data_IF_974911805880
#
_entry.id   IF_974911805880
#
_cell.length_a   1.000
_cell.length_b   1.000
_cell.length_c   1.000
_cell.angle_alpha   90.00
_cell.angle_beta   90.00
_cell.angle_gamma   90.00
#
_symmetry.space_group_name_H-M   'P 1'
#
loop_
_entity.id
_entity.type
_entity.pdbx_description
1 polymer ?
#
# COMPACT_ATOMS: atom_id res chain seq x y z
N UNK A 1 -5.60 -8.64 -14.20
CA UNK A 1 -5.47 -7.12 -14.83
C UNK A 1 -6.37 -6.32 -13.70
N UNK A 2 -5.60 -6.09 -12.65
CA UNK A 2 -6.62 -5.09 -11.35
C UNK A 2 -5.75 -4.03 -11.57
N UNK A 3 -5.40 -2.66 -12.06
CA UNK A 3 -4.77 -1.81 -12.21
C UNK A 3 -3.82 -1.38 -12.85
N UNK A 4 -3.46 -1.12 -14.50
CA UNK A 4 -2.61 -1.04 -14.74
C UNK A 4 -1.42 0.20 -14.63
N UNK A 5 -1.37 0.49 -13.58
CA UNK A 5 -0.31 1.61 -13.40
C UNK A 5 0.76 1.62 -13.80
N UNK A 6 1.65 0.92 -14.26
CA UNK A 6 2.86 0.53 -15.10
C UNK A 6 2.45 0.96 -15.98
N UNK A 7 1.56 1.12 -17.50
CA UNK A 7 1.30 1.81 -18.61
C UNK A 7 1.67 3.36 -18.61
N UNK A 8 1.10 3.99 -17.43
CA UNK A 8 1.22 5.28 -17.32
C UNK A 8 2.35 5.93 -16.33
N UNK A 9 3.14 5.00 -15.35
CA UNK A 9 4.37 5.48 -14.34
C UNK A 9 5.37 6.07 -14.99
N UNK A 10 5.88 5.55 -16.31
CA UNK A 10 7.03 6.11 -17.18
C UNK A 10 6.48 7.87 -17.89
N UNK A 11 5.24 8.05 -18.36
CA UNK A 11 5.02 9.80 -19.06
C UNK A 11 4.18 9.94 -17.57
N UNK A 12 3.68 9.61 -16.20
CA UNK A 12 3.77 10.72 -15.18
C UNK A 12 4.92 10.25 -14.16
N UNK A 13 5.99 10.29 -14.59
CA UNK A 13 7.30 9.95 -13.67
C UNK A 13 6.95 9.72 -12.13
N UNK A 14 6.23 8.14 -11.80
CA UNK A 14 6.34 7.94 -10.48
C UNK A 14 6.63 6.37 -10.58
N UNK A 15 7.31 5.40 -9.99
CA UNK A 15 7.37 4.24 -9.36
C UNK A 15 6.60 3.70 -9.10
N UNK A 16 6.01 2.25 -9.32
CA UNK A 16 4.80 1.29 -9.25
C UNK A 16 5.46 0.35 -8.68
N UNK A 17 5.04 -0.41 -7.42
CA UNK A 17 5.24 -1.52 -6.56
C UNK A 17 4.52 -2.19 -6.64
N UNK A 18 4.43 -3.70 -6.86
CA UNK A 18 3.04 -4.57 -6.68
C UNK A 18 3.74 -5.55 -5.64
N UNK A 19 3.49 -5.41 -4.64
CA UNK A 19 4.02 -6.13 -3.56
C UNK A 19 3.16 -7.28 -3.60
N UNK A 20 3.57 -8.92 -3.17
CA UNK A 20 2.77 -10.17 -2.89
C UNK A 20 3.16 -9.90 -1.28
N UNK A 21 1.68 -10.36 -0.60
CA UNK A 21 1.17 -10.94 0.69
C UNK A 21 1.91 -11.63 1.21
N UNK A 22 2.27 -12.02 2.18
CA UNK A 22 2.88 -13.52 2.56
C UNK A 22 1.89 -14.43 2.97
N UNK A 23 1.64 -15.34 2.61
CA UNK A 23 1.05 -16.50 3.20
C UNK A 23 -0.04 -17.34 2.32
N UNK A 24 -1.31 -17.74 3.01
CA UNK A 24 -2.25 -18.51 2.26
C UNK A 24 -3.47 -17.53 2.52
N UNK A 25 -3.43 -16.21 2.97
CA UNK A 25 -4.44 -14.99 2.38
C UNK A 25 -3.60 -13.94 1.62
N UNK A 26 -4.44 -13.26 1.15
CA UNK A 26 -3.65 -12.06 0.53
C UNK A 26 -2.48 -10.70 1.29
N UNK A 27 -3.42 -10.49 2.34
CA UNK A 27 -2.69 -9.45 3.50
C UNK A 27 -3.24 -10.20 4.64
N UNK A 28 -1.98 -10.42 5.34
CA UNK A 28 -2.22 -10.38 6.75
C UNK A 28 -2.37 -9.57 7.70
N UNK A 29 -3.00 -9.43 8.46
CA UNK A 29 -3.73 -8.42 9.08
C UNK A 29 -3.62 -8.62 10.88
N UNK A 30 -3.43 -9.85 11.44
CA UNK A 30 -3.18 -10.18 12.43
C UNK A 30 -2.26 -9.54 13.30
N UNK A 31 -1.39 -9.02 12.60
CA UNK A 31 -0.36 -8.13 13.12
C UNK A 31 0.79 -6.88 12.42
N UNK A 32 1.86 -6.62 12.89
CA UNK A 32 2.48 -5.21 12.11
C UNK A 32 3.18 -5.78 10.91
N UNK A 33 4.00 -6.98 11.13
CA UNK A 33 4.49 -7.72 10.08
C UNK A 33 4.27 -7.31 8.40
N UNK A 34 3.40 -7.09 7.66
CA UNK A 34 3.05 -6.53 6.87
C UNK A 34 3.04 -5.08 6.37
N UNK A 35 2.67 -4.63 7.66
CA UNK A 35 2.80 -2.83 7.49
C UNK A 35 3.93 -2.57 7.67
N UNK A 36 5.35 -3.83 8.44
CA UNK A 36 7.03 -3.37 8.30
C UNK A 36 7.42 -3.36 7.15
N UNK A 37 6.68 -4.54 6.23
CA UNK A 37 6.95 -4.69 4.78
C UNK A 37 6.37 -3.62 3.62
N UNK A 38 5.41 -3.18 4.13
CA UNK A 38 5.12 -1.66 3.23
C UNK A 38 5.64 -0.46 3.69
N UNK A 39 6.48 -0.54 4.69
CA UNK A 39 7.46 0.33 5.11
C UNK A 39 9.03 -0.04 4.50
N UNK A 40 9.37 -0.95 4.33
CA UNK A 40 10.73 -1.50 3.96
C UNK A 40 10.67 -1.48 2.32
N UNK A 41 9.38 -1.74 1.20
CA UNK A 41 9.24 -1.42 0.15
C UNK A 41 9.51 0.09 0.02
N UNK A 42 8.85 1.23 0.68
CA UNK A 42 8.91 2.78 0.89
C UNK A 42 10.54 2.81 0.54
N UNK A 43 11.73 2.70 1.71
CA UNK A 43 12.61 2.77 1.82
C UNK A 43 13.86 2.48 1.11
N UNK A 44 13.34 0.79 0.37
CA UNK A 44 13.97 0.52 -0.89
C UNK A 44 13.64 1.30 -2.16
N UNK A 45 12.40 1.85 -1.95
CA UNK A 45 11.80 2.68 -3.60
C UNK A 45 12.98 3.97 -3.66
N UNK A 46 12.35 4.67 -2.30
CA UNK A 46 13.57 5.62 -1.76
C UNK A 46 15.38 5.35 -2.25
N UNK A 47 15.72 4.88 -1.88
CA UNK A 47 17.04 4.06 -2.00
C UNK A 47 17.74 3.70 -3.47
N UNK A 48 16.64 3.09 -4.18
CA UNK A 48 17.01 2.83 -5.25
C UNK A 48 16.34 3.70 -7.04
N UNK A 49 15.19 5.05 -5.99
CA UNK A 49 15.07 5.58 -7.38
C UNK A 49 14.85 6.80 -6.44
N UNK A 50 15.07 7.32 -5.28
CA UNK A 50 14.84 8.86 -5.06
C UNK A 50 13.65 9.09 -5.14
N UNK A 51 12.67 8.28 -4.63
CA UNK A 51 11.41 8.88 -4.33
C UNK A 51 11.29 10.02 -3.55
N UNK A 52 9.58 10.47 -4.05
CA UNK A 52 9.27 11.52 -2.76
C UNK A 52 8.84 10.99 -1.87
N UNK A 53 9.13 10.56 -0.70
CA UNK A 53 8.83 10.17 0.94
C UNK A 53 7.22 10.75 1.04
N UNK A 54 7.16 12.21 0.69
CA UNK A 54 5.68 12.53 1.25
C UNK A 54 4.51 12.39 0.05
N UNK A 55 5.10 11.68 -0.94
CA UNK A 55 3.97 11.29 -2.21
C UNK A 55 4.48 10.11 -2.59
N UNK A 56 3.80 8.93 -1.85
CA UNK A 56 3.25 7.48 -1.28
C UNK A 56 1.89 7.29 -1.42
N UNK A 57 1.37 6.59 -2.31
CA UNK A 57 -0.09 6.16 -2.85
C UNK A 57 -0.33 5.09 -2.82
N UNK A 58 -1.42 4.51 -2.15
CA UNK A 58 -1.71 3.03 -1.87
C UNK A 58 -3.18 2.58 -2.27
N UNK A 59 -2.99 1.38 -3.82
CA UNK A 59 -4.33 1.34 -3.89
C UNK A 59 -4.85 -0.45 -3.95
N UNK A 60 -5.36 -1.06 -4.14
CA UNK A 60 -6.04 -2.30 -3.82
C UNK A 60 -7.09 -3.04 -4.16
N UNK A 61 -7.58 -3.67 -4.73
CA UNK A 61 -8.57 -4.42 -5.48
C UNK A 61 -9.25 -5.55 -4.04
N UNK A 62 -10.69 -5.35 -3.16
CA UNK A 62 -10.87 -6.57 -3.07
C UNK A 62 -10.33 -6.55 -1.54
N UNK A 63 -9.67 -7.61 -0.57
CA UNK A 63 -8.66 -7.90 -0.20
C UNK A 63 -7.78 -7.01 0.27
N UNK A 64 -7.07 -6.48 -0.75
CA UNK A 64 -5.82 -5.19 -0.95
C UNK A 64 -6.63 -4.33 -1.00
N UNK A 65 -7.79 -3.94 -1.19
CA UNK A 65 -8.87 -2.43 -0.58
C UNK A 65 -8.79 -2.08 0.41
N UNK A 66 -9.09 -3.17 1.47
CA UNK A 66 -9.57 -3.81 3.11
C UNK A 66 -8.23 -3.50 3.75
N UNK A 67 -6.97 -3.65 3.14
CA UNK A 67 -5.07 -3.69 3.28
C UNK A 67 -4.99 -2.63 3.09
N UNK A 68 -5.63 -1.43 2.22
CA UNK A 68 -5.50 0.04 1.78
C UNK A 68 -5.81 0.70 3.28
N UNK A 69 -7.27 0.46 3.54
CA UNK A 69 -7.63 1.10 5.19
C UNK A 69 -6.50 0.84 6.35
N UNK A 70 -6.11 -0.42 5.92
CA UNK A 70 -5.42 -0.63 7.28
C UNK A 70 -3.90 0.04 7.52
N UNK A 71 -3.50 0.06 6.00
CA UNK A 71 -2.19 1.00 6.27
C UNK A 71 -2.02 2.24 6.54
N UNK A 72 -3.65 3.03 5.87
CA UNK A 72 -3.97 4.38 5.88
C UNK A 72 -4.17 4.82 7.26
N UNK A 73 -4.63 3.59 8.12
CA UNK A 73 -4.77 4.31 9.35
C UNK A 73 -3.65 3.47 10.68
N UNK A 74 -2.77 3.14 9.90
CA UNK A 74 -1.30 2.85 10.84
C UNK A 74 -0.39 3.78 9.90
N UNK A 75 0.03 4.33 8.88
CA UNK A 75 1.29 4.76 8.45
C UNK A 75 0.63 5.58 8.21
N UNK A 76 -0.25 6.70 8.37
CA UNK A 76 -0.95 8.01 7.74
C UNK A 76 0.08 9.02 8.04
N UNK A 77 1.48 9.17 8.43
CA UNK A 77 2.91 9.88 8.61
C UNK A 77 3.68 9.60 7.00
N UNK A 78 3.26 8.29 6.80
CA UNK A 78 4.10 7.93 5.39
C UNK A 78 3.18 7.70 4.23
N UNK A 79 1.79 7.84 4.26
CA UNK A 79 0.72 7.32 3.31
C UNK A 79 0.01 8.46 2.79
N UNK A 80 0.64 9.44 1.48
CA UNK A 80 -0.40 10.27 1.51
C UNK A 80 -1.72 10.63 1.00
N UNK A 81 -1.96 9.64 0.64
CA UNK A 81 -3.43 9.02 -0.09
C UNK A 81 -4.10 7.55 -0.26
N UNK A 82 -4.86 6.73 -0.48
CA UNK A 82 -5.46 5.69 -0.70
C UNK A 82 -6.51 5.64 -1.46
N UNK A 83 -6.68 4.96 -2.71
CA UNK A 83 -7.91 4.71 -3.37
C UNK A 83 -8.17 2.91 -3.41
N UNK A 84 -8.88 2.87 -2.09
CA UNK A 84 -9.60 1.28 -2.41
C UNK A 84 -10.79 0.65 -3.28
N UNK A 85 -10.51 -0.40 -4.00
CA UNK A 85 -11.29 -0.41 -4.60
C UNK A 85 -12.40 -1.71 -4.26
N UNK A 86 -13.70 -1.62 -4.59
CA UNK A 86 -14.41 -2.85 -3.78
C UNK A 86 -14.03 -3.41 -2.70
N UNK A 87 -13.82 -2.90 -0.96
CA UNK A 87 -13.36 -2.82 -0.18
C UNK A 87 -14.36 -2.36 0.88
N UNK A 88 -13.88 -2.64 1.96
CA UNK A 88 -14.67 -1.85 3.07
C UNK A 88 -13.76 -1.45 4.24
N UNK A 89 -14.21 -0.59 4.74
CA UNK A 89 -13.53 0.66 6.01
C UNK A 89 -13.36 -0.49 7.07
N UNK A 90 -11.55 -0.74 7.20
CA UNK A 90 -10.82 -1.60 8.17
C UNK A 90 -10.40 -1.56 8.76
N UNK A 91 -9.99 -1.94 10.07
CA UNK A 91 -9.23 -1.12 11.36
C UNK A 91 -9.58 0.18 11.52
N UNK A 92 -10.83 0.39 11.38
CA UNK A 92 -11.15 2.01 11.84
C UNK A 92 -11.89 2.07 13.34
N UNK A 93 -11.77 0.82 14.08
CA UNK A 93 -12.49 0.01 15.23
C UNK A 93 -10.56 0.15 16.20
N UNK A 94 -10.64 0.77 17.25
CA UNK A 94 -9.76 1.29 18.11
C UNK A 94 -9.46 0.26 19.39
N UNK A 95 -10.09 -0.62 19.27
CA UNK A 95 -9.83 -2.10 19.71
C UNK A 95 -9.31 -3.07 18.85
N UNK A 96 -8.63 -2.53 17.39
CA UNK A 96 -7.98 -3.41 16.38
C UNK A 96 -6.66 -3.63 16.60
#
# INVERSE_FOLDING_TARGET
>A
DAIQFANVADTAQFVVAYPNGSGTLPWDVSGDSELAFVSAIIDKMYEQYGIDKKRVYISGFSWGANYCYRVANRMGDKIAAMVPIMGYPYGGNPNE
#
